data_IF_999191996762
#
_entry.id   IF_999191996762
#
_cell.length_a   1.000
_cell.length_b   1.000
_cell.length_c   1.000
_cell.angle_alpha   90.00
_cell.angle_beta   90.00
_cell.angle_gamma   90.00
#
_symmetry.space_group_name_H-M   'P 1'
#
loop_
_entity.id
_entity.type
_entity.pdbx_description
1 polymer ?
#
# COMPACT_ATOMS: atom_id res chain seq x y z
N UNK A 1 -15.50 -8.60 10.15
CA UNK A 1 -15.38 -7.61 9.59
C UNK A 1 -14.80 -7.94 8.33
N UNK A 2 -15.62 -7.24 7.23
CA UNK A 2 -15.23 -7.47 5.72
C UNK A 2 -13.69 -7.05 5.26
N UNK A 3 -12.85 -7.62 5.28
CA UNK A 3 -11.53 -7.69 4.49
C UNK A 3 -11.74 -7.15 3.13
N UNK A 4 -12.65 -6.44 2.59
CA UNK A 4 -12.93 -5.44 1.85
C UNK A 4 -11.76 -4.30 1.30
N UNK A 5 -11.51 -4.14 2.21
CA UNK A 5 -10.62 -2.48 2.22
C UNK A 5 -8.98 -3.53 2.04
N UNK A 6 -8.54 -4.30 2.68
CA UNK A 6 -7.50 -5.02 2.56
C UNK A 6 -6.37 -5.02 1.15
N UNK A 7 -5.34 -4.59 1.01
CA UNK A 7 -4.34 -4.44 0.37
C UNK A 7 -2.77 -5.07 0.02
N UNK A 8 -2.72 -5.35 -0.79
CA UNK A 8 -1.11 -5.31 -0.40
C UNK A 8 -0.27 -4.35 -0.85
N UNK A 9 0.91 -3.77 -0.88
CA UNK A 9 1.57 -2.78 -1.04
C UNK A 9 2.74 -3.71 -2.35
N UNK A 10 2.43 -3.23 -3.41
CA UNK A 10 3.46 -4.03 -4.70
C UNK A 10 4.61 -2.95 -4.48
N UNK A 11 4.56 -1.56 -4.66
CA UNK A 11 5.25 -0.80 -4.77
C UNK A 11 5.43 0.36 -4.37
N UNK A 12 6.31 1.56 -4.37
CA UNK A 12 6.30 2.37 -3.15
C UNK A 12 7.44 3.23 -4.38
N UNK A 13 6.76 4.48 -4.89
CA UNK A 13 7.32 5.72 -5.77
C UNK A 13 7.93 6.84 -4.92
N UNK A 14 8.98 6.70 -4.52
CA UNK A 14 9.48 8.26 -3.49
C UNK A 14 9.58 9.20 -3.91
N UNK A 15 9.48 9.48 -5.37
CA UNK A 15 9.91 10.30 -6.57
C UNK A 15 8.60 11.16 -6.35
N UNK A 16 8.13 10.60 -6.60
CA UNK A 16 6.37 10.65 -6.70
C UNK A 16 5.52 10.77 -5.91
N UNK A 17 5.97 10.28 -4.65
CA UNK A 17 5.19 10.05 -3.45
C UNK A 17 3.71 9.01 -3.97
N UNK A 18 4.16 7.92 -4.30
CA UNK A 18 3.04 7.53 -5.30
C UNK A 18 3.27 5.66 -4.40
N UNK A 19 1.66 5.10 -4.10
CA UNK A 19 2.30 3.20 -3.55
C UNK A 19 1.30 2.79 -4.29
N UNK A 20 1.84 1.90 -4.71
CA UNK A 20 0.86 1.30 -5.48
C UNK A 20 0.62 0.26 -4.69
N UNK A 21 -0.58 -0.41 -5.25
CA UNK A 21 -1.62 -1.21 -4.03
C UNK A 21 -2.21 -2.37 -4.87
N UNK A 22 -1.94 -3.83 -4.23
CA UNK A 22 -2.77 -4.63 -5.08
C UNK A 22 -3.48 -5.69 -4.57
N UNK A 23 -5.07 -5.61 -4.49
CA UNK A 23 -5.95 -6.73 -4.21
C UNK A 23 -6.37 -7.77 -4.84
N UNK A 24 -5.35 -9.03 -4.36
CA UNK A 24 -5.13 -10.37 -4.64
C UNK A 24 -6.57 -10.92 -5.28
N UNK A 25 -7.82 -10.76 -4.67
CA UNK A 25 -9.01 -11.50 -4.72
C UNK A 25 -9.98 -10.83 -5.82
N UNK A 26 -9.24 -9.59 -6.55
CA UNK A 26 -10.14 -9.20 -7.54
C UNK A 26 -9.22 -8.85 -8.84
N UNK A 27 -7.73 -9.57 -8.94
CA UNK A 27 -7.03 -8.71 -8.93
C UNK A 27 -6.47 -7.37 -9.65
N UNK A 28 -7.13 -6.58 -8.57
CA UNK A 28 -7.12 -4.84 -8.82
C UNK A 28 -5.75 -3.85 -8.67
N UNK A 29 -5.81 -2.94 -9.50
CA UNK A 29 -4.08 -2.40 -9.20
C UNK A 29 -4.97 -1.11 -8.61
N UNK A 30 -4.37 -0.25 -7.54
CA UNK A 30 -4.46 1.03 -6.77
C UNK A 30 -3.32 1.96 -6.97
N UNK A 31 -3.19 3.00 -7.56
CA UNK A 31 -1.91 3.72 -7.23
C UNK A 31 -2.96 5.17 -6.11
N UNK A 32 -2.05 5.36 -5.01
CA UNK A 32 -2.69 6.42 -4.06
C UNK A 32 -1.44 7.00 -4.19
N UNK A 33 -1.30 8.47 -4.03
CA UNK A 33 -0.89 9.72 -3.58
C UNK A 33 -0.85 9.77 -2.35
N UNK A 34 0.64 10.01 -1.26
CA UNK A 34 0.38 10.16 -0.15
C UNK A 34 1.54 11.62 0.16
N UNK A 35 1.22 11.93 0.93
CA UNK A 35 2.28 12.95 2.03
C UNK A 35 3.52 11.99 1.49
N UNK A 36 4.54 13.17 1.14
CA UNK A 36 6.32 12.26 1.13
C UNK A 36 6.58 12.08 2.26
N UNK A 37 6.48 12.66 3.65
CA UNK A 37 6.65 12.34 4.66
C UNK A 37 5.95 10.54 5.25
N UNK A 38 4.63 10.76 4.83
CA UNK A 38 4.18 9.14 4.55
C UNK A 38 4.89 8.13 3.82
N UNK A 39 5.29 8.31 2.72
CA UNK A 39 6.31 7.93 1.87
C UNK A 39 7.13 7.39 2.20
N UNK A 40 8.12 7.62 3.32
CA UNK A 40 9.24 7.40 4.09
C UNK A 40 8.73 5.94 4.39
N UNK A 41 7.57 6.25 5.38
CA UNK A 41 7.15 5.17 6.47
C UNK A 41 6.91 3.60 5.61
N UNK A 42 6.19 3.88 4.28
CA UNK A 42 5.72 3.14 3.69
C UNK A 42 6.95 1.69 2.82
N UNK A 43 8.01 3.08 2.67
CA UNK A 43 8.94 2.06 2.25
C UNK A 43 9.83 1.40 3.22
N UNK A 44 9.97 1.84 4.18
CA UNK A 44 10.48 1.33 5.73
C UNK A 44 9.57 0.08 5.91
N UNK A 45 8.18 0.14 6.04
CA UNK A 45 7.65 -0.93 6.13
C UNK A 45 7.27 -1.87 4.77
N UNK A 46 7.66 -2.04 3.73
CA UNK A 46 7.97 -2.34 2.36
C UNK A 46 9.45 -3.40 2.79
N UNK A 47 10.57 -2.58 3.74
CA UNK A 47 11.71 -3.16 3.55
C UNK A 47 12.08 -4.30 4.60
N UNK A 48 11.10 -3.61 5.79
CA UNK A 48 10.72 -4.50 6.90
C UNK A 48 10.60 -6.07 6.54
N UNK A 49 9.34 -6.22 5.80
CA UNK A 49 8.14 -6.91 5.31
C UNK A 49 9.31 -7.93 4.06
N UNK A 50 9.83 -7.38 3.50
CA UNK A 50 10.97 -8.11 2.51
C UNK A 50 12.15 -8.74 3.09
N UNK A 51 12.66 -8.34 4.47
CA UNK A 51 13.94 -8.65 5.10
C UNK A 51 13.08 -10.06 5.92
N UNK A 52 11.81 -10.10 5.88
CA UNK A 52 11.05 -11.06 7.25
C UNK A 52 10.43 -12.18 5.94
N UNK A 53 10.62 -12.11 4.52
CA UNK A 53 10.26 -12.88 4.07
C UNK A 53 8.23 -12.78 4.00
N UNK A 54 8.18 -11.55 4.32
CA UNK A 54 6.48 -11.24 4.36
C UNK A 54 6.06 -10.69 3.18
N UNK A 55 4.52 -10.63 3.22
CA UNK A 55 4.00 -8.64 2.44
C UNK A 55 3.40 -8.27 3.60
N UNK A 56 3.36 -6.84 2.84
CA UNK A 56 2.99 -5.54 3.73
C UNK A 56 1.65 -5.76 3.23
N UNK A 57 0.42 -5.36 4.22
CA UNK A 57 -0.64 -5.05 3.65
C UNK A 57 -1.43 -3.96 4.59
N UNK A 58 -2.07 -3.11 3.66
CA UNK A 58 -2.71 -1.69 4.75
C UNK A 58 -4.11 -2.15 4.13
N UNK A 59 -4.93 -1.19 5.14
CA UNK A 59 -6.17 -1.06 4.48
C UNK A 59 -6.65 0.29 3.30
N UNK A 60 -6.86 0.18 2.63
CA UNK A 60 -7.88 1.02 1.59
C UNK A 60 -9.36 1.45 1.28
N UNK A 61 -9.44 2.81 1.78
CA UNK A 61 -10.97 3.30 1.42
C UNK A 61 -11.20 3.63 0.29
N UNK A 62 -11.77 2.67 -0.06
CA UNK A 62 -11.83 2.65 -1.98
C UNK A 62 -12.63 4.29 -2.17
N UNK A 63 -13.62 4.66 -1.65
CA UNK A 63 -14.40 5.59 -1.84
C UNK A 63 -13.93 6.98 -1.83
N UNK A 64 -12.65 6.98 -0.48
CA UNK A 64 -12.09 7.96 -0.67
C UNK A 64 -10.85 8.11 -0.95
N UNK A 65 -10.02 7.14 -1.65
CA UNK A 65 -9.17 7.00 -2.30
C UNK A 65 -7.99 7.21 -0.86
N UNK A 66 -7.81 6.66 0.40
CA UNK A 66 -7.04 6.98 0.99
C UNK A 66 -6.89 5.65 1.95
N UNK A 67 -5.29 5.66 2.03
CA UNK A 67 -4.87 4.36 2.95
C UNK A 67 -5.44 4.98 4.51
N UNK A 68 -6.26 3.88 5.18
CA UNK A 68 -6.30 4.61 7.01
C UNK A 68 -5.67 3.79 7.97
#
# INVERSE_FOLDING_TARGET
>A
MSNQGLYMIVHVDQVKNEIHLNKYLFNKQVIVNVFKEDTARYVRSLNEAVEHGSVPFVEYDEERGVIC
#
